data_IF_436535360091
#
_entry.id   IF_436535360091
#
_cell.length_a   1.000
_cell.length_b   1.000
_cell.length_c   1.000
_cell.angle_alpha   90.00
_cell.angle_beta   90.00
_cell.angle_gamma   90.00
#
_symmetry.space_group_name_H-M   'P 1'
#
loop_
_entity.id
_entity.type
_entity.pdbx_description
1 polymer ?
#
# COMPACT_ATOMS: atom_id res chain seq x y z
N UNK A 1 -49.74 61.65 -6.35
CA UNK A 1 -49.45 62.37 -5.16
C UNK A 1 -49.26 60.87 -4.40
N UNK A 2 -47.68 60.17 -4.06
CA UNK A 2 -47.24 60.00 -2.73
C UNK A 2 -47.66 59.24 -1.81
N UNK A 3 -47.36 58.42 -1.20
CA UNK A 3 -47.09 57.51 -0.14
C UNK A 3 -46.14 56.41 -0.68
N UNK A 4 -44.84 56.48 -0.40
CA UNK A 4 -43.43 56.34 0.12
C UNK A 4 -42.92 54.65 0.37
N UNK A 5 -42.34 54.69 -0.09
CA UNK A 5 -40.93 53.15 -0.12
C UNK A 5 -41.17 52.90 1.39
N UNK A 6 -41.78 51.58 1.79
CA UNK A 6 -41.41 51.47 2.98
C UNK A 6 -39.96 50.57 2.24
N UNK A 7 -38.85 51.32 2.86
CA UNK A 7 -37.05 50.37 3.24
C UNK A 7 -37.16 49.64 4.22
N UNK A 8 -37.47 48.52 3.43
CA UNK A 8 -37.07 47.40 4.94
C UNK A 8 -35.81 47.88 5.06
N UNK A 9 -35.30 48.39 6.04
CA UNK A 9 -33.72 47.99 6.50
C UNK A 9 -33.56 46.82 7.11
N UNK A 10 -32.89 46.16 5.68
CA UNK A 10 -32.08 44.86 6.30
C UNK A 10 -31.36 45.06 7.23
N UNK A 11 -31.07 45.56 8.30
CA UNK A 11 -29.61 45.62 8.90
C UNK A 11 -29.50 44.89 10.25
N UNK A 12 -30.73 44.23 10.07
CA UNK A 12 -30.56 43.94 11.80
C UNK A 12 -30.90 42.00 12.00
N UNK A 13 -29.62 41.30 11.34
CA UNK A 13 -29.31 40.13 11.61
C UNK A 13 -28.70 40.39 13.13
N UNK A 14 -28.73 39.44 14.10
CA UNK A 14 -28.19 39.30 15.03
C UNK A 14 -26.60 39.39 14.95
N UNK A 15 -25.68 40.46 14.92
CA UNK A 15 -24.58 40.52 14.94
C UNK A 15 -23.66 38.87 16.06
N UNK A 16 -23.73 38.16 15.46
CA UNK A 16 -23.19 36.82 15.52
C UNK A 16 -21.85 37.37 16.29
N UNK A 17 -21.23 36.68 17.50
CA UNK A 17 -20.15 36.82 18.04
C UNK A 17 -19.05 36.42 17.10
N UNK A 18 -18.53 38.18 16.53
CA UNK A 18 -17.19 37.48 15.83
C UNK A 18 -16.12 37.43 16.79
N UNK A 19 -14.94 36.57 16.42
CA UNK A 19 -14.14 36.27 17.46
C UNK A 19 -12.87 35.88 16.59
N UNK A 20 -11.57 36.69 17.10
CA UNK A 20 -10.60 36.81 16.75
C UNK A 20 -9.81 35.46 16.50
N UNK A 21 -9.33 35.31 15.49
CA UNK A 21 -7.99 34.14 15.35
C UNK A 21 -7.62 33.36 16.65
N UNK A 22 -7.16 34.14 17.76
CA UNK A 22 -6.53 33.51 19.04
C UNK A 22 -7.76 32.58 19.50
N UNK A 23 -9.18 33.23 19.75
CA UNK A 23 -10.59 32.74 20.40
C UNK A 23 -11.19 31.83 19.80
N UNK A 24 -10.76 31.71 18.36
CA UNK A 24 -11.02 30.72 17.41
C UNK A 24 -10.45 29.37 17.70
N UNK A 25 -9.30 29.66 17.68
CA UNK A 25 -8.27 28.65 18.34
C UNK A 25 -8.12 27.70 19.18
N UNK A 26 -8.76 28.64 20.55
CA UNK A 26 -8.83 27.84 21.88
C UNK A 26 -10.26 27.78 21.82
N UNK A 27 -11.54 27.87 21.26
CA UNK A 27 -12.76 27.15 21.42
C UNK A 27 -12.64 25.93 20.73
N UNK A 28 -11.93 25.86 19.65
CA UNK A 28 -11.87 24.45 18.53
C UNK A 28 -10.52 23.73 19.44
N UNK A 29 -10.16 23.98 20.67
CA UNK A 29 -8.99 23.43 21.60
C UNK A 29 -7.83 22.87 20.12
N UNK A 30 -7.60 23.85 19.47
CA UNK A 30 -6.65 23.44 17.94
C UNK A 30 -5.34 24.72 18.11
N UNK A 31 -4.16 24.44 17.76
CA UNK A 31 -2.63 25.28 18.01
C UNK A 31 -3.28 26.12 16.73
N UNK A 32 -2.64 27.93 16.95
CA UNK A 32 -2.94 29.20 16.19
C UNK A 32 -2.39 27.96 14.84
N UNK A 33 -1.29 27.56 14.16
CA UNK A 33 -0.74 26.93 13.20
C UNK A 33 -1.25 26.29 12.34
N UNK A 34 -2.49 24.88 13.39
CA UNK A 34 -2.90 24.53 12.78
C UNK A 34 -4.18 25.11 12.30
N UNK A 35 -5.17 26.28 12.58
CA UNK A 35 -5.89 27.08 12.34
C UNK A 35 -5.42 27.70 11.17
N UNK A 36 -3.83 27.78 11.39
CA UNK A 36 -3.78 28.88 9.79
C UNK A 36 -3.58 28.13 8.56
N UNK A 37 -2.92 26.78 8.68
CA UNK A 37 -3.04 25.43 7.78
C UNK A 37 -4.36 25.10 7.08
N UNK A 38 -5.87 25.33 8.09
CA UNK A 38 -6.84 24.81 7.99
C UNK A 38 -7.09 25.89 6.60
N UNK A 39 -6.82 27.53 7.16
CA UNK A 39 -7.46 28.42 6.30
C UNK A 39 -6.72 28.59 4.93
N UNK A 40 -5.09 27.84 5.10
CA UNK A 40 -4.73 27.75 3.59
C UNK A 40 -5.16 26.33 2.79
N UNK A 41 -5.36 25.39 3.64
CA UNK A 41 -6.05 24.12 2.77
C UNK A 41 -7.49 23.99 2.42
N UNK A 42 -7.98 25.00 3.06
CA UNK A 42 -9.66 25.21 3.05
C UNK A 42 -9.99 26.54 2.43
N UNK A 43 -10.36 26.74 1.35
CA UNK A 43 -10.31 28.18 0.77
C UNK A 43 -11.95 28.82 1.35
N UNK A 44 -12.85 27.30 1.80
CA UNK A 44 -14.18 27.93 1.67
C UNK A 44 -14.53 28.28 2.97
N UNK A 45 -13.28 28.20 4.22
CA UNK A 45 -13.73 28.11 5.30
C UNK A 45 -14.53 29.71 5.91
N UNK A 46 -15.06 29.16 7.13
CA UNK A 46 -16.20 30.75 6.79
C UNK A 46 -15.31 31.40 7.47
N UNK A 47 -14.98 32.62 7.01
CA UNK A 47 -14.52 33.92 7.59
C UNK A 47 -15.21 34.94 7.53
N UNK A 48 -15.48 35.48 8.94
CA UNK A 48 -17.01 37.13 8.78
C UNK A 48 -16.11 38.21 7.86
N UNK A 49 -14.60 38.05 8.29
CA UNK A 49 -13.43 39.35 7.79
C UNK A 49 -12.54 38.78 7.89
N UNK A 50 -11.93 38.58 6.12
CA UNK A 50 -11.05 38.41 5.82
C UNK A 50 -9.79 39.42 6.44
N UNK A 51 -8.76 38.99 7.41
CA UNK A 51 -7.60 39.43 7.06
C UNK A 51 -6.52 40.08 6.13
N UNK A 52 -6.21 41.15 5.72
CA UNK A 52 -5.20 41.69 5.10
C UNK A 52 -4.61 42.73 6.19
N UNK A 53 -3.19 42.95 5.50
CA UNK A 53 -2.53 43.83 6.20
C UNK A 53 -2.79 44.90 6.93
N UNK A 54 -2.74 44.85 8.46
CA UNK A 54 -3.28 45.29 9.69
C UNK A 54 -4.49 44.79 9.89
N UNK A 55 -5.43 44.10 9.39
CA UNK A 55 -6.83 43.85 10.04
C UNK A 55 -6.41 42.32 10.49
N UNK A 56 -7.54 42.01 11.65
CA UNK A 56 -7.53 41.26 12.10
C UNK A 56 -8.66 40.35 11.54
N UNK A 57 -8.38 39.11 11.51
CA UNK A 57 -9.39 38.16 11.29
C UNK A 57 -10.40 37.67 12.05
N UNK A 58 -11.80 37.83 11.74
CA UNK A 58 -13.14 37.59 12.59
C UNK A 58 -13.60 36.26 11.89
N UNK A 59 -14.24 35.47 13.04
CA UNK A 59 -14.84 34.18 12.64
C UNK A 59 -16.38 34.65 13.07
N UNK A 60 -17.40 33.86 12.52
CA UNK A 60 -18.44 33.13 13.50
C UNK A 60 -18.17 32.07 13.78
N UNK A 61 -18.09 31.33 14.75
CA UNK A 61 -18.05 30.13 15.55
C UNK A 61 -18.97 29.23 15.07
N UNK A 62 -20.22 29.85 14.78
CA UNK A 62 -21.73 28.92 14.73
C UNK A 62 -21.40 28.45 13.28
N UNK A 63 -20.93 29.24 12.29
CA UNK A 63 -21.05 29.15 11.06
C UNK A 63 -19.52 28.15 11.05
N UNK A 64 -18.22 27.68 11.48
CA UNK A 64 -17.04 27.00 11.94
C UNK A 64 -17.28 26.01 12.40
N UNK A 65 -18.04 25.66 13.44
CA UNK A 65 -18.71 24.45 13.84
C UNK A 65 -19.56 23.89 13.07
N UNK A 66 -20.32 24.31 12.36
CA UNK A 66 -21.07 23.96 11.20
C UNK A 66 -20.56 22.95 10.22
N UNK A 67 -19.61 24.00 9.35
CA UNK A 67 -18.61 23.46 8.41
C UNK A 67 -17.74 22.25 9.34
N UNK A 68 -17.25 21.75 10.28
CA UNK A 68 -16.20 21.21 10.78
C UNK A 68 -17.45 20.05 10.67
N UNK A 69 -18.18 19.70 11.33
CA UNK A 69 -19.38 18.83 12.10
C UNK A 69 -19.95 18.16 10.31
N UNK A 70 -20.09 18.92 9.35
CA UNK A 70 -20.72 17.90 8.02
C UNK A 70 -19.13 17.67 7.64
N UNK A 71 -18.04 18.39 7.21
CA UNK A 71 -16.86 17.31 6.67
C UNK A 71 -16.66 15.87 7.85
N UNK A 72 -16.17 16.05 9.14
CA UNK A 72 -16.51 14.86 9.89
C UNK A 72 -17.58 13.62 9.77
N UNK A 73 -18.92 14.33 9.19
CA UNK A 73 -19.73 13.60 8.40
C UNK A 73 -18.81 12.44 7.04
N UNK A 74 -18.28 13.37 6.58
CA UNK A 74 -18.27 12.96 4.79
C UNK A 74 -17.04 12.08 5.12
N UNK A 75 -15.92 12.34 5.98
CA UNK A 75 -15.12 11.60 6.20
C UNK A 75 -15.25 10.21 6.94
N UNK A 76 -16.31 10.18 8.01
CA UNK A 76 -16.69 9.25 8.69
C UNK A 76 -17.64 8.29 8.06
N UNK A 77 -18.22 8.83 6.60
CA UNK A 77 -18.91 7.85 5.79
C UNK A 77 -18.34 7.19 4.51
N UNK A 78 -16.72 7.91 4.66
CA UNK A 78 -15.78 6.98 3.24
C UNK A 78 -14.95 6.38 4.41
N UNK A 79 -14.89 6.50 5.92
CA UNK A 79 -13.91 5.64 6.51
C UNK A 79 -14.96 4.31 6.91
N UNK A 80 -15.87 4.14 7.37
CA UNK A 80 -17.17 3.53 7.41
C UNK A 80 -17.26 2.50 6.48
N UNK A 81 -17.16 3.07 4.74
CA UNK A 81 -17.26 2.02 3.26
C UNK A 81 -15.38 1.68 3.98
N UNK A 82 -14.55 1.97 3.85
CA UNK A 82 -13.20 1.13 3.74
C UNK A 82 -13.24 0.26 4.79
N UNK A 83 -13.67 0.76 6.04
CA UNK A 83 -13.92 -0.77 7.40
C UNK A 83 -14.55 -1.69 7.01
N UNK A 84 -15.80 -1.44 6.18
CA UNK A 84 -16.95 -2.94 5.71
C UNK A 84 -15.90 -3.68 4.22
N UNK A 85 -15.08 -2.64 3.54
CA UNK A 85 -14.21 -3.84 2.44
C UNK A 85 -12.79 -4.05 3.11
N UNK A 86 -12.00 -3.69 4.29
CA UNK A 86 -11.38 -4.30 4.99
C UNK A 86 -11.76 -5.32 6.01
N UNK A 87 -13.06 -5.43 6.12
CA UNK A 87 -13.61 -6.63 7.26
C UNK A 87 -13.87 -7.60 5.93
N UNK A 88 -14.68 -7.39 4.66
CA UNK A 88 -14.64 -8.26 3.16
C UNK A 88 -13.29 -9.04 3.27
N UNK A 89 -12.49 -8.43 3.31
CA UNK A 89 -10.95 -8.69 2.89
C UNK A 89 -10.33 -9.76 3.87
N UNK A 90 -10.75 -9.75 5.45
CA UNK A 90 -10.56 -10.73 6.85
C UNK A 90 -11.31 -11.70 6.51
N UNK A 91 -12.44 -11.36 6.06
CA UNK A 91 -13.63 -12.70 6.25
C UNK A 91 -12.87 -13.73 4.83
N UNK A 92 -12.43 -13.27 3.34
CA UNK A 92 -11.64 -13.99 2.74
C UNK A 92 -10.72 -14.51 3.05
N UNK A 93 -10.01 -14.20 3.68
CA UNK A 93 -8.26 -14.50 4.28
C UNK A 93 -8.81 -15.31 5.45
N UNK A 94 -9.43 -15.66 6.15
CA UNK A 94 -9.77 -16.30 7.28
C UNK A 94 -11.17 -18.10 6.29
N UNK A 95 -11.78 -17.34 4.94
CA UNK A 95 -12.07 -18.45 4.49
C UNK A 95 -10.89 -19.26 3.51
N UNK A 96 -9.50 -19.04 3.37
CA UNK A 96 -8.66 -19.52 2.34
C UNK A 96 -7.51 -20.19 3.41
N UNK A 97 -8.00 -19.75 4.77
CA UNK A 97 -7.04 -20.30 5.93
C UNK A 97 -8.31 -21.03 6.82
N UNK A 98 -8.47 -22.13 7.43
CA UNK A 98 -9.72 -22.36 8.13
C UNK A 98 -8.75 -22.11 9.55
N UNK A 99 -8.14 -21.00 10.25
CA UNK A 99 -7.41 -21.00 11.59
C UNK A 99 -7.98 -22.02 12.36
N UNK A 100 -6.78 -23.22 12.48
CA UNK A 100 -6.66 -24.33 13.91
C UNK A 100 -7.19 -23.16 14.82
N UNK A 101 -8.01 -23.44 15.78
CA UNK A 101 -8.47 -22.93 16.87
C UNK A 101 -8.90 -21.39 17.24
N UNK A 102 -10.01 -21.07 17.52
CA UNK A 102 -10.41 -19.50 17.60
C UNK A 102 -9.60 -18.47 18.82
N UNK A 103 -9.26 -17.37 17.87
CA UNK A 103 -8.26 -16.40 18.26
C UNK A 103 -9.57 -16.00 19.47
N UNK A 104 -8.80 -15.63 20.85
CA UNK A 104 -9.54 -15.02 22.10
C UNK A 104 -9.57 -13.54 21.13
N UNK A 105 -11.13 -13.09 21.58
CA UNK A 105 -11.81 -11.59 21.51
C UNK A 105 -10.30 -10.71 21.63
N UNK A 106 -11.03 -9.34 20.97
CA UNK A 106 -10.26 -7.99 20.81
C UNK A 106 -9.89 -7.49 22.09
N UNK A 107 -9.49 -7.63 23.50
CA UNK A 107 -9.25 -7.42 24.27
C UNK A 107 -8.19 -7.88 25.28
N UNK A 108 -6.71 -8.20 24.97
CA UNK A 108 -5.83 -7.74 25.52
C UNK A 108 -4.70 -7.13 24.79
N UNK A 109 -4.48 -5.89 24.95
CA UNK A 109 -2.76 -5.71 24.58
C UNK A 109 -1.91 -6.37 25.07
N UNK A 110 -1.40 -7.72 24.17
CA UNK A 110 -0.49 -8.58 24.86
C UNK A 110 0.80 -7.54 25.14
N UNK A 111 0.64 -7.93 26.34
CA UNK A 111 2.17 -6.76 27.17
C UNK A 111 3.54 -6.95 26.38
N UNK A 112 4.16 -5.83 26.20
CA UNK A 112 4.87 -6.18 24.95
C UNK A 112 6.36 -7.20 25.27
N UNK A 113 6.89 -7.78 26.02
CA UNK A 113 7.41 -8.98 26.57
C UNK A 113 7.04 -10.42 25.91
N UNK A 114 5.31 -10.44 25.85
CA UNK A 114 4.71 -11.87 25.41
C UNK A 114 5.05 -11.55 23.86
N UNK A 115 4.59 -9.93 23.10
CA UNK A 115 5.27 -9.79 21.68
C UNK A 115 6.13 -9.79 21.22
N UNK A 116 7.34 -9.68 22.31
CA UNK A 116 8.84 -10.27 21.97
C UNK A 116 9.18 -11.38 21.89
N UNK A 117 8.12 -12.40 22.83
CA UNK A 117 8.78 -13.69 23.18
C UNK A 117 7.82 -14.52 21.91
N UNK A 118 6.85 -14.16 21.50
CA UNK A 118 5.99 -14.34 20.09
C UNK A 118 6.92 -14.31 18.93
N UNK A 119 7.23 -13.22 18.81
CA UNK A 119 8.45 -13.19 17.63
C UNK A 119 9.60 -13.68 17.65
N UNK A 120 10.23 -14.24 18.94
CA UNK A 120 11.18 -14.96 18.89
C UNK A 120 10.95 -16.48 18.60
N UNK A 121 9.83 -17.15 18.87
CA UNK A 121 9.44 -18.09 18.49
C UNK A 121 8.65 -18.05 17.43
N UNK A 122 8.26 -17.23 16.62
CA UNK A 122 8.51 -17.54 15.04
C UNK A 122 9.87 -17.68 14.25
N UNK A 123 11.03 -17.01 14.69
CA UNK A 123 12.17 -16.95 14.49
C UNK A 123 12.71 -18.26 14.26
N UNK A 124 11.93 -18.69 15.72
CA UNK A 124 12.88 -20.28 16.01
C UNK A 124 12.12 -21.40 14.92
N UNK A 125 10.94 -20.96 14.71
CA UNK A 125 9.91 -21.83 13.87
C UNK A 125 10.86 -21.75 13.07
N UNK A 126 10.95 -20.73 12.01
CA UNK A 126 11.16 -20.51 10.72
C UNK A 126 12.81 -20.97 10.51
N UNK A 127 13.84 -20.89 11.38
CA UNK A 127 14.76 -21.51 11.41
C UNK A 127 15.16 -23.08 11.53
N UNK A 128 14.15 -23.34 12.43
CA UNK A 128 13.80 -25.04 12.04
C UNK A 128 13.15 -25.68 10.60
N UNK A 129 12.51 -25.01 10.68
CA UNK A 129 12.04 -25.15 9.29
C UNK A 129 13.52 -24.67 7.73
N UNK A 130 13.88 -24.08 7.61
CA UNK A 130 15.20 -23.99 7.07
C UNK A 130 15.99 -25.03 7.54
N UNK A 131 15.96 -25.31 8.24
CA UNK A 131 17.16 -26.40 8.94
C UNK A 131 16.59 -27.22 8.12
N UNK A 132 14.91 -28.45 8.50
CA UNK A 132 14.62 -29.09 7.56
C UNK A 132 14.56 -29.19 6.41
N UNK A 133 14.69 -28.09 5.58
CA UNK A 133 14.63 -28.25 4.26
C UNK A 133 13.51 -27.61 3.49
N UNK A 134 13.03 -27.14 4.91
CA UNK A 134 10.79 -27.01 4.51
C UNK A 134 11.24 -25.40 3.82
N UNK A 135 11.71 -24.65 3.96
CA UNK A 135 11.54 -23.16 3.45
C UNK A 135 13.32 -22.86 3.41
N UNK A 136 13.23 -22.34 2.16
CA UNK A 136 14.84 -22.38 1.46
C UNK A 136 15.05 -20.96 0.91
N UNK A 137 15.49 -19.65 1.27
CA UNK A 137 16.12 -18.58 0.89
C UNK A 137 16.15 -18.56 -0.32
N UNK A 138 15.05 -17.90 -1.59
CA UNK A 138 14.62 -17.89 -2.42
C UNK A 138 15.63 -16.95 -3.46
N UNK A 139 16.53 -16.04 -2.39
CA UNK A 139 17.70 -15.37 -3.45
C UNK A 139 18.91 -16.50 -3.63
N UNK A 140 19.23 -17.21 -2.42
CA UNK A 140 20.33 -17.90 -2.53
C UNK A 140 20.24 -19.47 -3.55
N UNK A 141 19.01 -19.50 -3.53
CA UNK A 141 19.13 -20.41 -4.95
C UNK A 141 18.86 -20.20 -6.26
N UNK A 142 18.13 -18.65 -5.96
CA UNK A 142 18.27 -18.22 -7.55
C UNK A 142 20.05 -17.81 -7.37
N UNK A 143 20.50 -17.16 -6.74
CA UNK A 143 22.35 -17.05 -6.91
C UNK A 143 23.13 -18.05 -7.76
N UNK A 144 22.67 -19.35 -6.65
CA UNK A 144 22.89 -20.51 -6.95
C UNK A 144 22.84 -21.38 -8.43
N UNK A 145 21.28 -21.06 -9.09
CA UNK A 145 20.82 -21.10 -10.17
C UNK A 145 21.55 -20.40 -11.48
N UNK A 146 21.63 -19.39 -11.21
CA UNK A 146 21.77 -17.84 -12.27
C UNK A 146 23.70 -18.33 -12.21
N UNK A 147 24.18 -18.66 -11.15
CA UNK A 147 25.77 -19.11 -11.15
C UNK A 147 26.03 -20.34 -11.77
N UNK A 148 25.07 -21.24 -11.51
CA UNK A 148 25.38 -22.63 -11.79
C UNK A 148 24.93 -22.79 -13.75
N UNK A 149 24.12 -21.88 -13.83
CA UNK A 149 23.62 -21.81 -15.88
C UNK A 149 24.60 -21.09 -16.55
N UNK A 150 24.83 -20.02 -15.66
CA UNK A 150 26.10 -18.57 -16.42
C UNK A 150 27.49 -19.74 -16.53
N UNK A 151 27.94 -20.78 -15.71
CA UNK A 151 29.00 -21.29 -15.50
C UNK A 151 28.42 -22.50 -17.27
N UNK A 152 27.43 -23.30 -17.29
CA UNK A 152 26.80 -24.07 -18.29
C UNK A 152 26.95 -23.22 -19.61
N UNK A 153 26.53 -22.19 -19.50
CA UNK A 153 26.36 -21.18 -20.77
C UNK A 153 28.02 -20.84 -21.60
N UNK A 154 29.11 -20.52 -20.35
CA UNK A 154 30.47 -20.39 -20.82
C UNK A 154 31.10 -21.72 -20.92
N UNK A 155 30.98 -22.73 -20.80
CA UNK A 155 31.62 -24.19 -20.91
C UNK A 155 31.11 -24.57 -22.40
N UNK A 156 29.77 -24.53 -22.77
CA UNK A 156 29.17 -24.59 -23.99
C UNK A 156 29.67 -23.59 -25.09
N UNK A 157 29.89 -22.26 -24.90
CA UNK A 157 30.71 -21.74 -26.10
C UNK A 157 31.77 -21.97 -25.85
N UNK A 158 32.65 -22.81 -25.17
CA UNK A 158 34.17 -23.11 -25.37
C UNK A 158 33.70 -24.29 -26.16
N UNK A 159 32.99 -24.90 -25.54
CA UNK A 159 32.36 -26.13 -26.54
C UNK A 159 32.36 -26.19 -28.07
N UNK A 160 31.77 -25.66 -28.43
CA UNK A 160 31.06 -25.02 -29.81
C UNK A 160 32.29 -24.33 -30.53
N UNK A 161 33.27 -23.73 -29.89
CA UNK A 161 34.86 -23.09 -30.52
C UNK A 161 35.67 -24.04 -30.89
N UNK A 162 35.50 -25.30 -29.88
CA UNK A 162 36.69 -26.30 -30.29
C UNK A 162 36.41 -27.34 -31.01
N UNK A 163 34.46 -27.30 -31.27
CA UNK A 163 34.19 -28.31 -31.82
C UNK A 163 34.18 -27.78 -33.66
N UNK A 164 34.30 -25.92 -33.64
CA UNK A 164 33.88 -25.20 -34.77
C UNK A 164 35.85 -25.55 -35.33
N UNK A 165 36.91 -25.57 -34.22
CA UNK A 165 38.22 -25.63 -34.60
C UNK A 165 38.60 -27.52 -35.42
N UNK A 166 37.93 -27.91 -34.62
CA UNK A 166 38.29 -29.85 -34.82
C UNK A 166 37.73 -29.81 -36.52
N UNK A 167 36.40 -29.53 -36.92
CA UNK A 167 35.36 -29.47 -38.13
C UNK A 167 36.11 -28.56 -38.83
N UNK A 168 37.09 -27.51 -38.74
CA UNK A 168 37.31 -26.43 -39.47
C UNK A 168 36.29 -25.30 -40.24
N UNK A 169 35.51 -25.00 -39.76
CA UNK A 169 34.28 -23.86 -39.30
C UNK A 169 34.71 -22.93 -39.50
N UNK A 170 34.51 -22.15 -40.42
CA UNK A 170 34.76 -20.47 -40.75
C UNK A 170 34.32 -20.00 -39.47
N UNK A 171 34.88 -18.81 -38.82
CA UNK A 171 34.92 -18.17 -37.48
C UNK A 171 33.18 -17.34 -37.24
N UNK A 172 33.09 -16.88 -38.69
CA UNK A 172 31.90 -16.53 -39.03
C UNK A 172 30.21 -17.89 -38.48
N UNK A 173 30.52 -18.88 -38.78
CA UNK A 173 29.21 -20.02 -38.85
C UNK A 173 29.47 -20.45 -37.14
N UNK A 174 30.97 -20.22 -36.62
CA UNK A 174 30.89 -20.30 -35.37
C UNK A 174 30.31 -19.47 -34.55
N UNK A 175 30.17 -17.94 -34.67
CA UNK A 175 29.59 -16.99 -34.40
C UNK A 175 28.29 -16.96 -34.71
N UNK A 176 27.57 -17.17 -35.75
CA UNK A 176 26.40 -17.79 -35.61
C UNK A 176 25.41 -18.32 -35.11
N UNK A 177 26.39 -19.93 -34.76
CA UNK A 177 26.08 -20.95 -33.75
C UNK A 177 26.03 -20.44 -32.18
N UNK A 178 27.02 -20.08 -32.08
CA UNK A 178 26.86 -19.24 -30.37
C UNK A 178 25.68 -18.55 -30.73
N UNK A 179 25.06 -17.56 -31.30
CA UNK A 179 23.77 -16.33 -31.24
C UNK A 179 22.92 -17.30 -31.66
N UNK A 180 22.70 -18.45 -32.25
CA UNK A 180 21.59 -19.27 -32.31
C UNK A 180 21.33 -19.83 -30.65
N UNK A 181 22.48 -20.32 -30.40
CA UNK A 181 22.45 -21.01 -29.15
C UNK A 181 22.26 -20.19 -28.04
N UNK A 182 22.56 -18.94 -27.52
CA UNK A 182 22.17 -17.51 -26.73
C UNK A 182 20.57 -17.11 -26.59
N UNK A 183 19.97 -17.44 -28.24
CA UNK A 183 18.44 -17.25 -28.84
C UNK A 183 17.85 -18.13 -28.14
N UNK A 184 18.26 -19.60 -28.38
CA UNK A 184 17.65 -20.99 -27.64
C UNK A 184 17.75 -21.23 -26.65
N UNK A 185 18.45 -20.40 -25.71
CA UNK A 185 18.80 -20.53 -24.32
C UNK A 185 17.40 -19.30 -23.45
N UNK A 186 17.50 -18.09 -24.19
CA UNK A 186 16.45 -17.02 -23.74
C UNK A 186 15.04 -17.83 -24.16
N UNK A 187 14.89 -18.40 -25.23
CA UNK A 187 13.78 -18.75 -25.46
C UNK A 187 13.47 -19.73 -24.75
N UNK A 188 14.11 -20.94 -23.78
CA UNK A 188 13.87 -21.57 -22.89
C UNK A 188 13.41 -21.36 -21.54
N UNK A 189 14.49 -20.59 -21.32
CA UNK A 189 14.29 -19.85 -20.14
C UNK A 189 12.81 -19.42 -19.76
N UNK A 190 12.79 -18.04 -21.21
CA UNK A 190 11.59 -17.64 -21.29
C UNK A 190 10.40 -18.22 -20.91
N UNK A 191 10.24 -19.38 -22.05
CA UNK A 191 9.07 -20.50 -21.40
C UNK A 191 9.13 -21.52 -20.19
N UNK A 192 10.43 -21.90 -19.46
CA UNK A 192 9.67 -22.11 -18.19
C UNK A 192 9.42 -20.84 -17.26
N UNK A 193 9.41 -19.78 -17.27
CA UNK A 193 9.20 -18.68 -16.26
C UNK A 193 7.51 -18.89 -16.70
N UNK A 194 7.24 -18.88 -17.95
CA UNK A 194 5.82 -18.87 -18.32
C UNK A 194 5.57 -19.93 -18.03
N UNK A 195 5.83 -21.02 -17.86
CA UNK A 195 5.09 -22.55 -17.04
C UNK A 195 5.26 -22.49 -15.50
N UNK A 196 6.08 -21.48 -14.93
CA UNK A 196 5.76 -21.24 -13.56
C UNK A 196 4.80 -19.89 -13.20
N UNK A 197 4.08 -19.01 -14.32
CA UNK A 197 3.40 -18.16 -13.80
C UNK A 197 2.41 -18.85 -13.39
N UNK A 198 1.28 -19.02 -12.57
CA UNK A 198 0.03 -19.43 -12.00
C UNK A 198 -0.72 -19.34 -12.88
N UNK A 199 -1.41 -20.29 -13.53
CA UNK A 199 -2.28 -20.05 -14.04
C UNK A 199 -3.55 -19.46 -13.56
N UNK A 200 -4.06 -18.75 -13.73
CA UNK A 200 -5.42 -17.70 -13.37
C UNK A 200 -6.50 -18.66 -13.43
N UNK A 201 -6.57 -20.01 -13.93
CA UNK A 201 -7.62 -20.51 -13.88
C UNK A 201 -7.51 -21.79 -13.21
N UNK A 202 -5.68 -21.70 -12.16
CA UNK A 202 -5.96 -23.01 -11.29
C UNK A 202 -6.11 -22.82 -10.11
N UNK A 203 -7.42 -22.11 -9.79
CA UNK A 203 -7.45 -21.79 -8.15
C UNK A 203 -8.48 -23.29 -7.58
N UNK A 204 -7.92 -24.25 -8.29
CA UNK A 204 -8.26 -25.33 -8.39
C UNK A 204 -8.31 -26.63 -7.97
N UNK A 205 -7.43 -26.15 -6.65
CA UNK A 205 -7.20 -28.01 -5.83
C UNK A 205 -6.41 -28.62 -6.00
N UNK A 206 -5.19 -29.00 -6.36
CA UNK A 206 -3.83 -30.28 -6.26
C UNK A 206 -4.50 -30.94 -4.32
N UNK A 207 -5.71 -31.45 -4.72
CA UNK A 207 -6.03 -32.29 -3.47
C UNK A 207 -4.93 -33.43 -3.72
N UNK A 208 -3.73 -33.28 -2.81
CA UNK A 208 -2.97 -34.39 -2.22
C UNK A 208 -3.69 -35.85 -2.52
N UNK A 209 -4.30 -36.37 -3.28
CA UNK A 209 -4.53 -38.07 -3.42
C UNK A 209 -3.38 -38.87 -2.60
N UNK A 210 -3.10 -38.70 -1.60
CA UNK A 210 -2.23 -39.65 -0.58
C UNK A 210 -2.79 -41.19 -1.15
N UNK A 211 -2.66 -41.94 -1.56
CA UNK A 211 -3.27 -43.29 -1.95
C UNK A 211 -3.05 -44.05 -0.75
N UNK A 212 -4.18 -44.99 -0.09
CA UNK A 212 -4.24 -45.95 0.63
C UNK A 212 -3.10 -46.79 1.49
#
# INVERSE_FOLDING_TARGET
>A
MLLSEVSVDQSDLPSAPTVNKRKMASLLRISLPTLTNWLDRWPEFPVAAGGRNGVAYAFDPAAVFAFLSERKREEAEHDASRDEELMKLQLSFDALWPAADPDPAPSSRIPVKEQIDLARLRDLQMKQAERAGKLVNAEEVMDLFVGAMSRLSRDMGTFLRQLGRDQGWPDAMVRQAETRFAEMQRQAVAGALKSLEPDPADDGGAQLRLAD
#
